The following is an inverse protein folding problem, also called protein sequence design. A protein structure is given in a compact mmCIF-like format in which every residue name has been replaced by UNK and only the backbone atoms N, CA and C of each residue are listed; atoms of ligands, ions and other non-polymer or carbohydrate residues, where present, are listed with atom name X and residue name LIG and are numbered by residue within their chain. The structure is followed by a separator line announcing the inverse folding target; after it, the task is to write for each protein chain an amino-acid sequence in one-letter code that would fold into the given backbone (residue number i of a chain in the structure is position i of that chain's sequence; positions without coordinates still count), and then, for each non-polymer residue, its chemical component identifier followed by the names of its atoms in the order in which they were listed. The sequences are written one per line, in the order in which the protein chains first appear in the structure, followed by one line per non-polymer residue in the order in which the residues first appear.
data_IF_656700907373
#
_entry.id   IF_656700907373
#
_cell.length_a   1.000
_cell.length_b   1.000
_cell.length_c   1.000
_cell.angle_alpha   90.00
_cell.angle_beta   90.00
_cell.angle_gamma   90.00
#
_symmetry.space_group_name_H-M   'P 1'
#
loop_
_entity.id
_entity.type
_entity.pdbx_description
1 polymer ?
#
# COMPACT_ATOMS: atom_id res chain seq x y z
N UNK A 1 -19.42 -24.18 31.71
CA UNK A 1 -19.33 -23.91 30.08
C UNK A 1 -18.06 -22.70 30.11
N UNK A 2 -17.24 -22.31 28.93
CA UNK A 2 -16.50 -21.91 28.13
C UNK A 2 -16.25 -20.50 27.98
N UNK A 3 -15.41 -19.57 28.17
CA UNK A 3 -15.81 -18.17 27.43
C UNK A 3 -14.12 -18.13 26.54
N UNK A 4 -14.12 -17.64 25.49
CA UNK A 4 -12.75 -17.58 24.80
C UNK A 4 -12.51 -16.02 24.01
N UNK A 5 -11.38 -15.10 24.29
CA UNK A 5 -11.16 -14.29 23.28
C UNK A 5 -9.88 -14.57 22.89
N UNK A 6 -9.94 -14.25 21.51
CA UNK A 6 -8.63 -14.23 20.66
C UNK A 6 -8.59 -12.94 20.11
N UNK A 7 -7.75 -12.75 18.98
CA UNK A 7 -8.01 -11.60 17.75
C UNK A 7 -8.04 -12.36 16.33
N UNK A 8 -8.40 -13.81 16.50
CA UNK A 8 -8.41 -14.58 15.30
C UNK A 8 -9.41 -16.00 15.39
N UNK A 9 -10.45 -16.44 15.18
CA UNK A 9 -11.48 -17.20 15.03
C UNK A 9 -10.42 -18.36 14.77
N UNK A 10 -9.45 -18.65 14.50
CA UNK A 10 -8.55 -20.04 14.62
C UNK A 10 -7.84 -20.00 15.99
N UNK A 11 -7.78 -19.09 16.83
CA UNK A 11 -7.40 -19.42 17.96
C UNK A 11 -8.73 -19.35 18.85
N UNK A 12 -9.62 -19.10 18.82
CA UNK A 12 -10.73 -19.56 19.56
C UNK A 12 -11.30 -20.77 19.00
N UNK A 13 -11.15 -21.63 18.07
CA UNK A 13 -11.10 -22.54 17.41
C UNK A 13 -10.46 -23.51 18.27
N UNK A 14 -8.95 -23.24 18.48
CA UNK A 14 -8.28 -24.21 19.05
C UNK A 14 -8.61 -24.45 20.61
N UNK A 15 -9.27 -23.44 21.37
CA UNK A 15 -9.06 -23.42 22.48
C UNK A 15 -10.35 -24.58 22.87
N UNK A 16 -11.54 -24.14 22.04
CA UNK A 16 -12.78 -24.31 22.35
C UNK A 16 -12.89 -25.82 21.92
N UNK A 17 -12.16 -26.03 20.40
CA UNK A 17 -11.92 -27.36 20.35
C UNK A 17 -11.46 -28.40 21.18
N UNK A 18 -10.13 -27.51 21.89
CA UNK A 18 -10.04 -28.67 22.99
C UNK A 18 -10.67 -29.03 24.32
N UNK A 19 -11.64 -27.62 24.43
CA UNK A 19 -12.56 -28.10 25.66
C UNK A 19 -13.21 -29.19 25.17
N UNK A 20 -13.93 -28.97 23.93
CA UNK A 20 -14.77 -29.64 23.44
C UNK A 20 -14.60 -31.39 23.74
N UNK A 21 -13.18 -31.53 23.15
CA UNK A 21 -12.72 -32.81 23.35
C UNK A 21 -12.54 -33.24 24.95
N UNK A 22 -11.77 -32.69 25.55
CA UNK A 22 -11.97 -32.47 27.13
C UNK A 22 -13.27 -33.64 27.71
N UNK A 23 -14.26 -32.44 27.19
CA UNK A 23 -15.82 -32.68 27.86
C UNK A 23 -16.26 -34.62 27.39
N UNK A 24 -16.06 -34.42 25.56
CA UNK A 24 -16.12 -36.05 25.55
C UNK A 24 -15.61 -36.93 26.10
N UNK A 25 -13.79 -36.60 26.27
CA UNK A 25 -13.25 -37.96 27.35
C UNK A 25 -13.17 -38.14 28.91
N UNK A 26 -13.39 -36.75 29.34
CA UNK A 26 -13.23 -37.32 31.20
C UNK A 26 -14.08 -35.96 31.68
N UNK A 27 -15.24 -35.30 30.91
CA UNK A 27 -16.25 -34.75 31.37
C UNK A 27 -15.96 -33.35 32.31
N UNK A 28 -15.00 -33.30 31.95
CA UNK A 28 -14.33 -31.71 32.31
C UNK A 28 -13.55 -30.99 31.13
N UNK A 29 -13.66 -29.86 31.07
CA UNK A 29 -13.26 -28.74 30.47
C UNK A 29 -11.89 -28.47 30.00
N UNK A 30 -11.46 -28.44 30.73
CA UNK A 30 -10.03 -28.40 31.25
C UNK A 30 -8.81 -29.86 31.43
N UNK A 31 -7.42 -29.82 31.30
CA UNK A 31 -6.80 -28.48 30.53
C UNK A 31 -7.03 -27.98 29.32
N UNK A 32 -7.59 -26.84 29.09
CA UNK A 32 -7.59 -26.64 27.27
C UNK A 32 -6.61 -26.06 26.84
N UNK A 33 -5.93 -26.00 25.78
CA UNK A 33 -5.31 -25.88 24.66
C UNK A 33 -4.88 -24.46 24.04
N UNK A 34 -3.89 -23.76 24.48
CA UNK A 34 -3.60 -22.81 24.24
C UNK A 34 -2.73 -22.16 22.74
N UNK A 35 -3.15 -22.04 21.78
CA UNK A 35 -2.47 -21.27 20.80
C UNK A 35 -0.72 -20.81 21.32
N UNK A 36 0.61 -21.89 21.00
CA UNK A 36 1.74 -21.28 21.26
C UNK A 36 2.60 -22.07 20.51
N UNK A 37 4.03 -21.20 20.19
CA UNK A 37 4.91 -21.17 19.03
C UNK A 37 4.41 -20.30 18.10
N UNK A 38 4.52 -21.10 16.56
CA UNK A 38 3.89 -20.06 15.64
C UNK A 38 2.71 -19.98 15.29
N UNK A 39 2.11 -20.66 16.28
CA UNK A 39 0.26 -20.53 16.48
C UNK A 39 -0.16 -19.18 17.37
N UNK A 40 1.03 -18.64 17.76
CA UNK A 40 1.08 -17.33 19.03
C UNK A 40 0.36 -15.97 18.47
N UNK A 41 0.32 -16.19 17.05
CA UNK A 41 -0.25 -14.70 16.40
C UNK A 41 -2.16 -15.09 16.78
N UNK A 42 -2.56 -16.26 16.74
CA UNK A 42 -3.42 -16.28 17.26
C UNK A 42 -4.19 -16.11 18.39
N UNK A 43 -3.08 -15.98 19.40
CA UNK A 43 -3.86 -15.63 20.63
C UNK A 43 -3.99 -14.44 21.56
N UNK A 44 -3.55 -13.33 20.52
CA UNK A 44 -3.40 -12.12 21.24
C UNK A 44 -4.61 -11.53 20.67
N UNK A 45 -5.36 -10.79 21.49
CA UNK A 45 -6.61 -9.96 21.37
C UNK A 45 -6.35 -9.18 20.24
N UNK A 46 -5.50 -8.27 20.18
CA UNK A 46 -5.01 -7.49 19.20
C UNK A 46 -3.69 -7.35 18.91
N UNK A 47 -2.97 -7.74 17.46
CA UNK A 47 -1.81 -7.60 17.18
C UNK A 47 -1.71 -7.16 16.17
N UNK A 48 -0.74 -6.10 15.72
CA UNK A 48 -0.38 -5.20 14.73
C UNK A 48 0.59 -5.25 14.84
N UNK A 49 1.54 -4.82 14.01
CA UNK A 49 3.12 -4.33 13.64
C UNK A 49 3.14 -4.02 12.46
N UNK A 50 2.36 -3.40 11.69
CA UNK A 50 1.82 -2.83 10.33
C UNK A 50 2.22 -4.09 9.16
N UNK A 51 1.68 -3.58 7.74
CA UNK A 51 0.17 -3.05 7.01
C UNK A 51 -0.33 -3.74 6.26
N UNK A 52 -1.76 -3.41 6.89
CA UNK A 52 -2.73 -4.23 6.41
C UNK A 52 -2.87 -5.34 7.46
N UNK A 53 -3.94 -5.39 8.89
CA UNK A 53 -4.23 -6.21 9.35
C UNK A 53 -5.70 -5.40 9.59
N UNK A 54 -6.36 -5.77 9.14
CA UNK A 54 -7.92 -5.03 9.96
C UNK A 54 -7.79 -5.19 11.18
N UNK A 55 -7.86 -4.96 12.43
CA UNK A 55 -7.76 -5.36 13.74
C UNK A 55 -8.79 -6.47 14.00
N UNK A 56 -8.74 -7.24 14.19
CA UNK A 56 -9.93 -8.68 14.24
C UNK A 56 -10.15 -9.06 16.18
N UNK A 57 -11.06 -9.00 16.32
CA UNK A 57 -11.33 -9.90 17.84
C UNK A 57 -12.26 -10.52 17.84
N UNK A 58 -11.91 -12.08 18.36
CA UNK A 58 -12.81 -13.50 18.42
C UNK A 58 -13.18 -13.61 19.48
N UNK A 59 -14.62 -13.91 19.79
CA UNK A 59 -15.32 -14.29 20.96
C UNK A 59 -15.95 -15.46 20.62
N UNK A 60 -15.58 -16.48 21.67
CA UNK A 60 -16.34 -17.62 21.71
C UNK A 60 -17.16 -17.99 22.98
N UNK A 61 -18.14 -18.14 23.22
CA UNK A 61 -19.29 -19.14 24.29
C UNK A 61 -19.36 -20.56 23.49
N UNK A 62 -18.77 -21.68 24.84
CA UNK A 62 -19.54 -22.93 24.75
C UNK A 62 -20.44 -23.26 25.82
N UNK A 63 -21.26 -23.52 26.07
CA UNK A 63 -22.49 -23.74 26.88
C UNK A 63 -23.14 -24.90 26.33
N UNK A 64 -23.30 -25.92 27.33
CA UNK A 64 -24.22 -27.40 27.20
C UNK A 64 -23.99 -27.64 25.66
N UNK A 65 -24.68 -27.44 24.81
CA UNK A 65 -24.91 -28.55 23.78
C UNK A 65 -24.57 -26.98 22.21
N UNK A 66 -24.56 -25.96 22.63
CA UNK A 66 -24.09 -24.61 21.72
C UNK A 66 -23.31 -23.78 22.20
N UNK A 67 -22.85 -23.65 20.25
CA UNK A 67 -21.29 -22.99 20.34
C UNK A 67 -21.89 -21.38 19.39
N UNK A 68 -21.58 -20.46 20.56
CA UNK A 68 -21.04 -19.14 19.23
C UNK A 68 -20.53 -18.62 19.13
N UNK A 69 -19.67 -18.31 18.54
CA UNK A 69 -18.55 -17.22 17.65
C UNK A 69 -18.95 -16.13 16.55
N UNK A 70 -18.18 -14.79 17.24
CA UNK A 70 -18.35 -13.82 17.14
C UNK A 70 -16.99 -13.16 16.56
N UNK A 71 -16.68 -12.85 15.04
CA UNK A 71 -15.28 -12.26 14.82
C UNK A 71 -15.96 -10.55 14.23
N UNK A 72 -15.36 -9.60 14.89
CA UNK A 72 -15.43 -8.57 14.11
C UNK A 72 -13.76 -7.67 13.40
N UNK A 73 -14.01 -7.38 12.30
CA UNK A 73 -12.96 -7.00 11.88
C UNK A 73 -12.74 -5.75 11.24
N UNK A 74 -12.34 -4.75 11.40
CA UNK A 74 -11.78 -3.00 11.54
C UNK A 74 -10.60 -2.38 11.12
N UNK A 75 -10.56 -1.72 10.00
CA UNK A 75 -9.53 -1.20 9.13
C UNK A 75 -9.72 0.13 9.09
N UNK A 76 -8.91 1.18 9.62
CA UNK A 76 -9.00 2.68 9.12
C UNK A 76 -7.61 3.04 8.88
N UNK A 77 -7.84 3.53 7.19
CA UNK A 77 -7.04 4.03 6.73
C UNK A 77 -6.97 5.11 6.30
N UNK A 78 -5.49 6.39 7.18
CA UNK A 78 -5.81 7.74 7.52
C UNK A 78 -4.71 7.89 6.45
N UNK A 79 -4.76 8.43 4.72
CA UNK A 79 -3.10 8.95 4.30
C UNK A 79 -3.80 10.39 4.52
N UNK A 80 -2.09 10.69 4.57
CA UNK A 80 -1.94 12.28 4.51
C UNK A 80 -0.57 12.13 4.01
N UNK A 81 0.03 12.62 2.51
CA UNK A 81 0.95 12.84 1.85
C UNK A 81 0.96 13.71 1.44
N UNK A 82 2.11 14.94 1.89
CA UNK A 82 2.22 16.28 1.01
C UNK A 82 3.62 16.08 0.22
N UNK A 83 3.99 16.74 -1.33
CA UNK A 83 5.07 16.37 -1.76
C UNK A 83 5.15 17.91 -2.20
N UNK A 84 5.71 18.10 -1.91
CA UNK A 84 6.70 19.65 -1.71
C UNK A 84 8.38 19.35 -3.08
N UNK A 85 7.98 19.45 -4.24
CA UNK A 85 9.27 20.21 -4.92
C UNK A 85 9.83 21.71 -5.05
N UNK A 86 10.50 21.54 -5.47
CA UNK A 86 11.26 23.04 -5.57
C UNK A 86 12.77 23.55 -6.27
N UNK A 87 12.97 23.31 -7.25
CA UNK A 87 13.67 23.04 -8.52
C UNK A 87 14.73 24.47 -8.42
N UNK A 88 16.06 24.47 -8.40
CA UNK A 88 16.69 25.78 -8.64
C UNK A 88 17.49 25.34 -10.07
N UNK A 89 17.84 26.34 -10.64
CA UNK A 89 18.69 26.96 -12.03
C UNK A 89 19.10 28.16 -11.66
N UNK A 90 20.21 27.95 -12.54
CA UNK A 90 21.32 29.06 -12.54
C UNK A 90 21.55 29.35 -14.34
N UNK A 91 20.93 30.18 -15.25
CA UNK A 91 21.45 30.52 -16.31
C UNK A 91 22.07 32.29 -16.40
N UNK A 92 22.44 32.20 -17.70
CA UNK A 92 22.43 33.80 -18.00
C UNK A 92 21.74 34.38 -18.72
N UNK A 93 21.95 35.48 -18.71
CA UNK A 93 20.63 36.60 -19.42
C UNK A 93 20.10 36.59 -20.61
N UNK A 94 19.12 36.12 -20.79
CA UNK A 94 18.60 35.65 -21.90
C UNK A 94 18.70 34.34 -22.62
N UNK A 95 19.43 33.78 -21.68
CA UNK A 95 20.18 32.23 -21.52
C UNK A 95 18.85 31.41 -21.28
N UNK A 96 17.85 30.74 -22.45
CA UNK A 96 17.37 29.87 -21.88
C UNK A 96 18.03 28.29 -21.08
N UNK A 97 17.43 28.15 -19.75
CA UNK A 97 17.52 26.70 -19.04
C UNK A 97 16.49 26.01 -18.77
N UNK A 98 16.93 24.83 -18.80
CA UNK A 98 16.03 23.73 -18.64
C UNK A 98 16.70 23.08 -17.05
N UNK A 99 15.57 22.35 -16.43
CA UNK A 99 16.08 21.38 -15.08
C UNK A 99 14.70 20.09 -15.40
N UNK A 100 15.47 19.22 -15.66
CA UNK A 100 14.43 18.12 -15.76
C UNK A 100 14.39 17.01 -14.25
N UNK A 101 13.79 16.99 -13.60
CA UNK A 101 13.91 15.51 -12.37
C UNK A 101 12.72 14.67 -12.67
N UNK A 102 13.04 13.35 -13.22
CA UNK A 102 12.07 12.23 -13.26
C UNK A 102 12.97 10.66 -13.76
N UNK A 103 12.07 9.77 -14.59
CA UNK A 103 12.54 8.95 -15.15
C UNK A 103 12.01 8.77 -16.55
N UNK A 104 12.29 7.77 -17.20
CA UNK A 104 12.20 7.64 -18.97
C UNK A 104 11.67 5.93 -18.47
N UNK A 105 10.01 6.07 -19.02
CA UNK A 105 9.43 4.88 -19.33
C UNK A 105 9.72 4.23 -20.46
N UNK A 106 9.90 3.14 -20.90
CA UNK A 106 10.31 2.51 -22.11
C UNK A 106 8.77 1.72 -22.40
N UNK A 107 8.14 1.91 -23.65
CA UNK A 107 7.30 1.06 -24.09
C UNK A 107 7.52 0.82 -25.41
N UNK A 108 6.61 -0.43 -26.07
CA UNK A 108 6.43 -0.59 -27.47
C UNK A 108 5.72 -0.54 -27.85
N UNK A 109 6.57 0.45 -29.64
CA UNK A 109 6.26 0.59 -30.43
C UNK A 109 6.47 -0.13 -31.93
N UNK A 110 5.18 -0.34 -32.82
CA UNK A 110 5.11 -1.07 -33.96
C UNK A 110 5.35 0.00 -34.81
N UNK A 111 6.66 -0.49 -35.26
CA UNK A 111 7.24 0.11 -36.33
C UNK A 111 6.38 -0.27 -37.89
N UNK A 112 6.07 0.54 -38.58
CA UNK A 112 5.32 0.06 -39.88
C UNK A 112 5.65 -1.14 -40.44
N UNK A 113 7.43 -1.07 -40.38
CA UNK A 113 7.24 -2.50 -41.02
C UNK A 113 7.42 -3.91 -40.50
N UNK A 114 6.28 -3.78 -39.32
CA UNK A 114 5.96 -4.92 -38.21
C UNK A 114 6.70 -5.22 -37.55
N UNK A 115 8.15 -4.54 -37.38
CA UNK A 115 8.82 -4.87 -36.86
C UNK A 115 8.22 -3.90 -34.94
N UNK A 116 8.75 -4.48 -34.15
CA UNK A 116 8.68 -4.10 -32.57
C UNK A 116 10.03 -2.88 -32.10
N UNK A 117 9.80 -2.06 -31.88
CA UNK A 117 10.74 -1.22 -31.43
C UNK A 117 10.59 -0.65 -30.30
N UNK A 118 11.33 -0.30 -29.59
CA UNK A 118 11.12 0.25 -27.90
C UNK A 118 11.78 2.05 -28.14
N UNK A 119 10.57 2.58 -27.89
CA UNK A 119 10.63 4.30 -27.63
C UNK A 119 10.41 4.41 -26.50
N UNK A 120 11.01 5.53 -25.41
CA UNK A 120 11.35 5.80 -24.55
C UNK A 120 10.25 7.34 -23.91
N UNK A 121 9.09 7.45 -23.04
CA UNK A 121 8.94 8.46 -22.69
C UNK A 121 8.87 8.98 -21.20
N UNK A 122 9.69 10.13 -21.32
CA UNK A 122 9.75 11.19 -20.34
C UNK A 122 8.83 11.56 -19.17
N UNK A 123 9.02 10.79 -18.25
CA UNK A 123 7.37 11.09 -16.92
C UNK A 123 8.80 12.51 -15.92
N UNK A 124 8.58 13.45 -16.15
CA UNK A 124 9.47 14.71 -15.23
C UNK A 124 9.25 15.40 -14.81
N UNK A 125 9.12 16.00 -13.92
CA UNK A 125 9.59 17.62 -13.79
C UNK A 125 10.18 18.48 -14.59
N UNK A 126 9.32 19.55 -14.97
CA UNK A 126 10.73 20.21 -15.82
C UNK A 126 10.17 21.22 -15.47
N UNK A 127 11.60 22.01 -15.63
CA UNK A 127 10.93 23.88 -15.35
C UNK A 127 12.10 24.41 -16.47
N UNK A 128 11.10 24.81 -17.31
CA UNK A 128 12.35 25.34 -18.50
C UNK A 128 12.24 27.12 -17.78
N UNK A 129 13.20 27.85 -17.92
CA UNK A 129 13.17 29.53 -17.74
C UNK A 129 14.03 29.99 -18.71
N UNK A 130 13.47 31.65 -19.27
CA UNK A 130 14.25 32.34 -19.65
C UNK A 130 14.38 33.73 -19.13
N UNK A 131 15.79 34.29 -18.41
CA UNK A 131 15.33 35.58 -17.53
C UNK A 131 15.76 36.51 -18.66
N UNK A 132 15.13 37.88 -18.29
CA UNK A 132 15.31 39.05 -18.87
C UNK A 132 15.85 39.75 -17.88
N UNK A 133 17.09 40.30 -17.64
CA UNK A 133 16.97 41.32 -17.38
C UNK A 133 17.14 42.98 -17.66
N UNK A 134 15.93 43.80 -16.65
CA UNK A 134 15.34 45.19 -17.16
C UNK A 134 16.89 46.40 -17.05
N UNK A 135 16.71 47.31 -17.57
CA UNK A 135 18.25 48.13 -16.94
C UNK A 135 17.75 48.92 -15.05
N UNK A 136 16.46 48.59 -15.22
CA UNK A 136 16.19 49.48 -13.75
C UNK A 136 16.33 48.47 -12.16
N UNK A 137 17.01 47.15 -13.09
CA UNK A 137 17.58 45.76 -12.52
C UNK A 137 16.22 45.35 -11.88
N UNK A 138 15.17 45.09 -12.29
CA UNK A 138 14.04 44.26 -12.09
C UNK A 138 14.67 42.50 -13.13
N UNK A 139 14.12 41.86 -12.93
CA UNK A 139 14.46 40.15 -13.61
C UNK A 139 12.87 40.11 -14.08
N UNK A 140 12.63 39.77 -15.44
CA UNK A 140 11.58 39.06 -16.02
C UNK A 140 11.51 37.77 -16.63
N UNK A 141 11.37 37.25 -16.00
CA UNK A 141 11.32 35.35 -16.16
C UNK A 141 9.97 34.67 -16.86
N UNK A 142 10.37 34.09 -18.19
CA UNK A 142 9.15 33.24 -18.29
C UNK A 142 9.76 31.88 -18.28
N UNK A 143 8.52 31.52 -17.40
CA UNK A 143 8.38 30.22 -16.87
C UNK A 143 7.53 29.10 -17.59
N UNK A 144 7.63 27.95 -18.27
CA UNK A 144 7.15 26.80 -18.23
C UNK A 144 7.61 25.61 -17.23
N UNK A 145 6.15 25.63 -16.52
CA UNK A 145 6.58 24.19 -15.63
C UNK A 145 5.49 22.96 -16.07
N UNK A 146 6.35 21.68 -15.90
CA UNK A 146 5.37 20.53 -16.30
C UNK A 146 5.49 19.72 -15.09
N UNK A 147 4.75 19.13 -14.82
CA UNK A 147 4.60 18.21 -13.70
C UNK A 147 4.27 17.16 -14.22
N UNK A 148 4.85 15.91 -14.13
CA UNK A 148 4.18 14.38 -15.13
C UNK A 148 4.69 13.55 -13.96
N UNK A 149 4.07 12.60 -13.44
CA UNK A 149 4.12 12.15 -12.70
C UNK A 149 3.91 9.91 -13.41
N UNK A 150 4.77 9.24 -12.64
CA UNK A 150 4.36 7.64 -13.39
C UNK A 150 3.03 7.32 -12.94
N UNK A 151 2.15 7.21 -13.55
CA UNK A 151 1.07 6.39 -13.54
C UNK A 151 1.08 5.09 -13.09
N UNK A 152 0.03 4.66 -13.02
CA UNK A 152 -0.08 2.74 -12.67
C UNK A 152 -0.08 2.01 -13.73
N UNK A 153 0.02 1.33 -13.82
CA UNK A 153 0.27 0.50 -15.15
C UNK A 153 -1.00 -0.16 -15.81
N UNK A 154 -1.44 -0.09 -16.38
CA UNK A 154 -2.72 -0.36 -17.03
C UNK A 154 -2.50 -1.48 -18.18
N UNK A 155 -2.40 -2.26 -17.64
CA UNK A 155 -2.42 -4.00 -18.78
C UNK A 155 -3.32 -3.56 -19.99
N UNK A 156 -2.93 -3.09 -20.85
CA UNK A 156 -3.67 -3.46 -22.22
C UNK A 156 -4.14 -4.31 -22.60
N UNK A 157 -5.53 -4.90 -23.38
CA UNK A 157 -5.91 -6.14 -23.63
C UNK A 157 -4.86 -6.77 -24.96
N UNK A 158 -4.46 -7.65 -24.18
CA UNK A 158 -3.38 -8.53 -24.79
C UNK A 158 -2.01 -8.97 -23.09
N UNK A 159 -2.27 -8.37 -22.50
CA UNK A 159 -1.09 -8.54 -21.38
C UNK A 159 -0.16 -8.16 -21.32
N UNK A 160 0.00 -7.30 -21.87
CA UNK A 160 1.61 -6.19 -21.71
C UNK A 160 1.16 -5.32 -21.02
N UNK A 161 1.61 -4.95 -19.91
CA UNK A 161 1.88 -3.64 -19.44
C UNK A 161 2.24 -2.72 -19.59
N UNK A 162 1.57 -1.30 -19.90
CA UNK A 162 1.85 -0.17 -20.01
C UNK A 162 1.45 0.83 -19.04
N UNK A 163 2.95 1.28 -18.92
CA UNK A 163 2.73 2.28 -17.51
C UNK A 163 1.81 3.28 -18.25
N UNK A 164 1.15 4.37 -17.67
CA UNK A 164 0.53 5.03 -18.04
C UNK A 164 1.48 6.64 -17.26
N UNK A 165 0.98 7.80 -18.08
CA UNK A 165 1.83 9.49 -17.60
C UNK A 165 0.95 10.05 -17.36
#
# INVERSE_FOLDING_TARGET
GIVTTTGTSAGEDTIVSSALGNIQTTGNYSPVTIPTGSNAANRYNVNLPVNNPAGSIAFGILSGNSLIDLQLSAAQAEDKGKVISSPRVITANQQQADIMQGVEIPYQESASSGATSIAFKKAVLELKVTPQITPDNHIILSLDVKDQTVGQEVVASGGVQVPAI
#
